data_IF_583871863427
#
_entry.id   IF_583871863427
#
_cell.length_a   1.000
_cell.length_b   1.000
_cell.length_c   1.000
_cell.angle_alpha   90.00
_cell.angle_beta   90.00
_cell.angle_gamma   90.00
#
_symmetry.space_group_name_H-M   'P 1'
#
loop_
_entity.id
_entity.type
_entity.pdbx_description
1 polymer ?
#
# COMPACT_ATOMS: atom_id res chain seq x y z
N UNK A 1 8.96 6.17 -24.04
CA UNK A 1 8.04 6.07 -22.74
C UNK A 1 6.62 5.75 -22.94
N UNK A 2 6.11 4.64 -22.44
CA UNK A 2 4.92 4.02 -22.95
C UNK A 2 4.08 4.81 -21.23
N UNK A 3 3.04 5.47 -21.64
CA UNK A 3 2.27 5.95 -20.57
C UNK A 3 1.18 5.10 -20.06
N UNK A 4 1.00 3.87 -18.88
CA UNK A 4 0.25 3.63 -18.64
C UNK A 4 -0.75 3.94 -18.21
N UNK A 5 -2.14 4.69 -18.63
CA UNK A 5 -2.75 4.90 -17.60
C UNK A 5 -4.06 3.76 -17.81
N UNK A 6 -4.07 3.12 -16.60
CA UNK A 6 -4.75 2.26 -16.61
C UNK A 6 -6.47 2.52 -15.56
N UNK A 7 -7.84 2.87 -16.48
CA UNK A 7 -8.97 3.37 -15.99
C UNK A 7 -9.65 2.34 -15.05
N UNK A 8 -9.26 2.50 -13.23
CA UNK A 8 -10.37 1.94 -12.57
C UNK A 8 -11.28 1.82 -12.93
N UNK A 9 -12.27 0.55 -13.45
CA UNK A 9 -13.38 0.29 -13.47
C UNK A 9 -13.86 -0.02 -12.25
N UNK A 10 -14.99 0.76 -11.37
CA UNK A 10 -15.69 0.44 -10.69
C UNK A 10 -17.10 -0.43 -11.19
N UNK A 11 -16.65 -1.69 -10.33
CA UNK A 11 -18.22 -2.77 -10.54
C UNK A 11 -18.86 -2.75 -9.41
N UNK A 12 -20.15 -2.02 -8.91
CA UNK A 12 -21.25 -2.32 -8.00
C UNK A 12 -21.56 -3.80 -8.08
N UNK A 13 -21.67 -4.43 -6.90
CA UNK A 13 -22.09 -5.64 -7.15
C UNK A 13 -23.00 -5.08 -5.62
N UNK A 14 -24.30 -5.61 -6.11
CA UNK A 14 -25.75 -5.59 -5.25
C UNK A 14 -26.16 -7.25 -4.99
N UNK A 15 -26.52 -7.41 -3.61
CA UNK A 15 -26.46 -8.53 -3.06
C UNK A 15 -28.09 -8.45 -1.99
N UNK A 16 -28.77 -9.02 -2.98
CA UNK A 16 -30.05 -9.06 -2.35
C UNK A 16 -30.17 -10.21 -1.55
N UNK A 17 -31.02 -10.68 -0.29
CA UNK A 17 -31.59 -11.77 0.52
C UNK A 17 -30.69 -12.04 1.48
N UNK A 18 -31.21 -11.64 2.49
CA UNK A 18 -31.43 -12.78 3.96
C UNK A 18 -32.63 -13.22 4.11
N UNK A 19 -32.95 -14.45 4.29
CA UNK A 19 -33.59 -15.23 5.10
C UNK A 19 -33.66 -16.71 5.93
N UNK A 20 -34.04 -16.80 6.62
CA UNK A 20 -33.73 -17.68 7.78
C UNK A 20 -35.18 -17.94 8.99
N UNK A 21 -35.30 -18.86 9.52
CA UNK A 21 -34.99 -20.22 9.58
C UNK A 21 -35.81 -20.83 10.04
N UNK A 22 -35.91 -22.14 10.35
CA UNK A 22 -36.03 -22.89 11.84
C UNK A 22 -35.46 -24.17 12.46
N UNK A 23 -35.14 -24.27 13.67
CA UNK A 23 -35.67 -25.39 14.08
C UNK A 23 -34.68 -25.44 15.82
N UNK A 24 -35.33 -26.54 16.67
CA UNK A 24 -34.88 -25.95 18.16
C UNK A 24 -34.98 -27.45 18.80
N UNK A 25 -34.40 -28.05 20.17
CA UNK A 25 -33.83 -27.86 21.06
C UNK A 25 -33.18 -28.73 21.79
N UNK A 26 -32.97 -29.32 23.10
CA UNK A 26 -32.85 -28.31 24.44
C UNK A 26 -31.23 -28.75 25.06
N UNK A 27 -30.69 -27.92 26.06
CA UNK A 27 -30.26 -27.88 27.28
C UNK A 27 -29.81 -28.90 28.20
N UNK A 28 -28.66 -28.53 28.89
CA UNK A 28 -27.36 -28.69 29.92
C UNK A 28 -26.60 -30.31 29.51
N UNK A 29 -25.26 -29.78 30.18
CA UNK A 29 -24.64 -30.25 31.39
C UNK A 29 -23.34 -29.58 31.73
N UNK A 30 -23.50 -29.56 33.17
CA UNK A 30 -22.12 -28.72 33.32
C UNK A 30 -20.95 -29.70 33.45
N UNK A 31 -19.77 -29.02 33.07
CA UNK A 31 -18.59 -29.58 32.99
C UNK A 31 -17.43 -29.13 33.56
N UNK A 32 -16.33 -29.72 34.54
CA UNK A 32 -15.34 -28.67 34.95
C UNK A 32 -14.59 -28.73 34.79
N UNK A 33 -12.95 -27.60 35.02
CA UNK A 33 -12.36 -27.35 34.48
C UNK A 33 -11.02 -28.42 34.76
N UNK A 34 -10.14 -28.83 34.09
CA UNK A 34 -9.36 -29.82 33.72
C UNK A 34 -7.96 -29.16 32.35
N UNK A 35 -7.27 -28.44 33.06
CA UNK A 35 -6.10 -28.24 32.28
C UNK A 35 -5.32 -29.68 32.65
N UNK A 36 -4.18 -30.43 31.58
CA UNK A 36 -3.74 -31.28 31.60
C UNK A 36 -2.67 -31.34 30.33
N UNK A 37 -1.25 -31.08 30.32
CA UNK A 37 -0.65 -30.37 29.99
C UNK A 37 0.08 -31.39 29.65
N UNK A 38 0.19 -32.06 28.18
CA UNK A 38 0.63 -33.46 27.78
C UNK A 38 1.07 -32.79 26.37
N UNK A 39 2.51 -32.67 26.13
CA UNK A 39 3.25 -32.59 25.06
C UNK A 39 2.66 -33.20 23.94
N UNK A 40 2.30 -31.74 23.06
CA UNK A 40 2.32 -31.93 21.51
C UNK A 40 3.57 -31.97 20.57
N UNK A 41 3.87 -33.33 20.22
CA UNK A 41 5.02 -33.16 18.96
C UNK A 41 4.45 -32.33 17.77
N UNK A 42 5.51 -31.62 17.80
CA UNK A 42 5.45 -30.70 16.37
C UNK A 42 5.76 -31.23 14.88
N UNK A 43 4.50 -31.45 14.32
CA UNK A 43 4.68 -31.43 13.45
C UNK A 43 5.30 -30.74 12.29
N UNK A 44 6.53 -31.03 11.64
CA UNK A 44 7.39 -30.33 10.51
C UNK A 44 6.54 -29.40 9.71
N UNK A 45 6.67 -28.47 9.51
CA UNK A 45 5.62 -27.45 8.63
C UNK A 45 6.61 -27.02 7.78
N UNK A 46 6.37 -28.20 6.45
CA UNK A 46 7.33 -27.69 5.17
C UNK A 46 7.11 -26.02 4.84
N UNK A 47 8.23 -25.02 4.81
CA UNK A 47 7.94 -23.96 4.81
C UNK A 47 8.11 -23.52 3.10
N UNK A 48 7.26 -23.37 2.42
CA UNK A 48 7.06 -23.13 0.93
C UNK A 48 7.94 -21.69 1.06
N UNK A 49 9.04 -21.54 0.47
CA UNK A 49 9.49 -20.01 0.61
C UNK A 49 9.19 -19.51 -0.72
N UNK A 50 8.37 -18.63 -1.03
CA UNK A 50 8.23 -18.26 -2.13
C UNK A 50 9.31 -16.75 -2.58
N UNK A 51 9.52 -17.24 -4.31
CA UNK A 51 10.91 -16.71 -3.92
C UNK A 51 11.05 -15.06 -4.51
N UNK A 52 11.54 -14.47 -4.15
CA UNK A 52 11.64 -12.60 -4.00
C UNK A 52 11.36 -12.30 -5.48
N UNK A 53 10.46 -11.47 -5.73
CA UNK A 53 9.76 -11.39 -7.16
C UNK A 53 10.75 -10.25 -7.77
N UNK A 54 11.27 -10.77 -8.96
CA UNK A 54 12.63 -10.15 -9.64
C UNK A 54 12.23 -8.66 -10.62
N UNK A 55 12.79 -7.64 -10.51
CA UNK A 55 11.94 -6.14 -10.99
C UNK A 55 11.80 -6.49 -12.80
N UNK A 56 10.28 -6.25 -13.12
CA UNK A 56 9.76 -6.43 -14.59
C UNK A 56 10.02 -5.30 -15.36
N UNK A 57 10.29 -3.92 -14.45
CA UNK A 57 11.12 -2.79 -15.33
C UNK A 57 12.33 -2.24 -14.35
N UNK A 58 12.95 -1.59 -15.49
CA UNK A 58 14.27 -0.85 -14.61
C UNK A 58 13.77 0.61 -14.31
N UNK A 59 12.51 1.13 -14.85
CA UNK A 59 11.74 2.61 -13.67
C UNK A 59 10.42 2.46 -14.40
N UNK A 60 9.53 2.79 -13.47
CA UNK A 60 8.13 3.54 -13.46
C UNK A 60 7.73 4.55 -12.98
N UNK A 61 6.71 5.32 -14.14
CA UNK A 61 6.64 6.83 -13.37
C UNK A 61 4.96 6.47 -12.96
N UNK A 62 4.54 6.92 -11.99
CA UNK A 62 2.79 6.83 -11.09
C UNK A 62 2.64 8.00 -11.02
N UNK A 63 1.04 8.39 -11.19
CA UNK A 63 0.75 9.16 -10.55
C UNK A 63 -0.55 9.04 -9.70
N UNK A 64 -0.72 9.80 -8.61
CA UNK A 64 -2.00 9.96 -7.55
C UNK A 64 -2.63 11.41 -7.97
N UNK A 65 -4.04 11.07 -7.98
CA UNK A 65 -4.83 12.54 -7.84
C UNK A 65 -4.59 13.10 -5.89
N UNK A 66 -5.29 14.59 -6.74
CA UNK A 66 -5.68 15.20 -5.31
C UNK A 66 -6.80 14.46 -4.60
N UNK A 67 -6.65 14.78 -3.60
CA UNK A 67 -7.89 14.02 -3.02
C UNK A 67 -8.69 15.40 -1.82
N UNK A 68 -9.73 15.26 -1.76
CA UNK A 68 -10.09 15.83 -0.71
C UNK A 68 -11.45 14.89 0.44
N UNK A 69 -11.38 15.27 1.80
CA UNK A 69 -11.66 14.39 2.65
C UNK A 69 -12.77 15.54 3.58
N UNK A 70 -13.78 14.62 4.59
CA UNK A 70 -14.20 15.44 5.73
C UNK A 70 -15.54 16.09 5.12
N UNK A 71 -16.00 15.66 3.97
CA UNK A 71 -17.51 15.93 3.40
C UNK A 71 -18.28 16.16 4.29
N UNK A 72 -18.57 17.04 4.98
CA UNK A 72 -19.20 17.58 5.64
C UNK A 72 -19.77 16.74 7.23
N UNK A 73 -21.31 16.18 7.19
CA UNK A 73 -21.62 15.10 8.38
C UNK A 73 -20.56 14.07 7.63
N UNK A 74 -20.02 13.27 7.12
CA UNK A 74 -19.22 12.62 6.37
C UNK A 74 -17.02 12.60 7.33
N UNK A 75 -17.26 13.37 8.23
CA UNK A 75 -15.92 13.30 8.92
C UNK A 75 -15.53 12.29 8.90
N UNK A 76 -14.26 12.35 8.68
CA UNK A 76 -13.12 10.94 8.98
C UNK A 76 -13.64 10.00 8.44
N UNK A 77 -14.88 9.71 7.16
CA UNK A 77 -15.93 9.17 6.66
C UNK A 77 -15.51 9.13 5.09
N UNK A 78 -15.92 9.81 4.91
CA UNK A 78 -15.85 10.22 3.30
C UNK A 78 -14.93 10.97 2.35
N UNK A 79 -13.99 10.35 1.48
CA UNK A 79 -13.07 11.13 0.70
C UNK A 79 -13.39 11.22 -0.81
N UNK A 80 -12.83 11.60 -1.77
CA UNK A 80 -13.04 11.77 -3.07
C UNK A 80 -11.68 12.09 -3.66
N UNK A 81 -11.65 11.49 -4.79
CA UNK A 81 -10.57 12.19 -5.81
C UNK A 81 -11.02 13.14 -6.36
N UNK A 82 -9.86 13.98 -6.80
CA UNK A 82 -10.24 14.87 -7.88
C UNK A 82 -9.63 15.22 -8.89
N UNK A 83 -9.91 14.90 -10.25
CA UNK A 83 -9.17 14.93 -11.81
C UNK A 83 -8.26 16.24 -11.88
N UNK A 84 -7.45 16.04 -12.84
CA UNK A 84 -6.27 17.22 -13.12
C UNK A 84 -4.93 17.33 -12.68
N UNK A 85 -5.30 17.61 -11.35
CA UNK A 85 -3.97 17.29 -10.33
C UNK A 85 -3.58 16.50 -9.71
N UNK A 86 -2.38 16.53 -9.29
CA UNK A 86 -1.94 15.37 -8.04
C UNK A 86 -0.12 15.50 -8.48
N UNK A 87 0.20 14.04 -7.58
CA UNK A 87 1.62 13.94 -7.51
C UNK A 87 2.05 12.89 -8.16
N UNK A 88 3.39 13.11 -8.91
CA UNK A 88 4.24 12.13 -9.90
C UNK A 88 5.07 11.63 -9.20
N UNK A 89 5.40 9.66 -9.24
CA UNK A 89 6.59 9.11 -8.32
C UNK A 89 6.99 8.84 -9.63
N UNK A 90 8.39 9.12 -9.68
CA UNK A 90 9.22 8.38 -11.02
C UNK A 90 10.23 7.38 -9.96
N UNK A 91 9.92 6.37 -10.10
CA UNK A 91 10.70 4.58 -9.43
C UNK A 91 11.72 4.23 -10.76
N UNK A 92 13.31 4.17 -9.98
CA UNK A 92 14.19 3.21 -10.88
C UNK A 92 14.55 2.46 -10.08
N UNK A 93 14.79 1.12 -10.37
CA UNK A 93 16.72 0.02 -9.83
C UNK A 93 17.79 1.17 -10.12
N UNK A 94 18.35 1.34 -8.94
CA UNK A 94 19.70 1.80 -8.97
C UNK A 94 20.63 1.40 -8.10
N UNK A 95 21.72 0.86 -8.46
CA UNK A 95 22.74 -0.26 -7.89
C UNK A 95 23.89 0.57 -7.27
N UNK A 96 23.66 2.00 -7.15
CA UNK A 96 24.08 2.46 -5.82
C UNK A 96 23.25 2.78 -4.66
N UNK A 97 21.76 2.40 -4.78
CA UNK A 97 21.39 2.18 -3.71
C UNK A 97 21.53 1.30 -3.25
N UNK A 98 22.04 0.87 -1.60
CA UNK A 98 22.31 -0.27 -1.03
C UNK A 98 20.56 -1.49 -1.41
N UNK A 99 20.93 -2.54 -1.27
CA UNK A 99 20.19 -3.94 -1.86
C UNK A 99 18.97 -3.80 -0.80
N UNK A 100 17.75 -3.45 -0.90
CA UNK A 100 16.53 -4.14 0.35
C UNK A 100 16.11 -2.62 0.87
N UNK A 101 16.99 -0.93 0.41
CA UNK A 101 16.85 -0.22 0.36
C UNK A 101 16.55 0.94 -0.55
N UNK A 102 15.04 2.01 0.09
CA UNK A 102 15.33 3.20 -0.81
C UNK A 102 15.80 4.68 -0.50
N UNK A 103 15.73 5.06 -1.69
CA UNK A 103 16.54 6.36 -1.67
C UNK A 103 15.51 7.22 -2.13
N UNK A 104 15.55 8.74 -1.62
CA UNK A 104 14.93 9.84 -2.77
C UNK A 104 15.67 10.28 -3.28
N UNK A 105 16.36 10.27 -4.75
CA UNK A 105 16.86 11.20 -5.00
C UNK A 105 17.13 12.50 -5.83
N UNK A 106 15.29 12.80 -5.68
CA UNK A 106 15.17 14.15 -5.98
C UNK A 106 13.26 14.77 -5.59
N UNK A 107 13.34 15.50 -5.33
CA UNK A 107 11.95 16.22 -5.14
C UNK A 107 11.70 17.81 -5.05
N UNK A 108 10.88 17.77 -6.55
CA UNK A 108 10.35 19.09 -7.34
C UNK A 108 9.20 19.31 -6.90
N UNK A 109 8.61 20.70 -7.17
CA UNK A 109 7.33 21.81 -6.86
C UNK A 109 7.11 22.09 -5.70
N UNK A 110 8.38 21.02 -4.57
CA UNK A 110 7.87 21.27 -3.07
C UNK A 110 8.69 22.74 -2.63
N UNK A 111 9.91 22.97 -3.34
CA UNK A 111 11.47 23.55 -2.66
C UNK A 111 11.73 22.86 -1.99
N UNK A 112 12.84 23.01 -1.12
CA UNK A 112 13.48 22.48 0.26
C UNK A 112 12.80 22.35 1.53
N UNK A 113 11.49 22.29 1.42
CA UNK A 113 10.32 21.67 2.64
C UNK A 113 10.18 20.53 2.74
N UNK A 114 10.54 19.19 1.96
CA UNK A 114 10.07 18.17 2.31
C UNK A 114 11.34 17.53 2.70
N UNK A 115 11.78 16.23 3.21
CA UNK A 115 12.90 15.42 3.57
C UNK A 115 13.09 14.69 2.60
N UNK A 116 14.19 14.05 2.05
CA UNK A 116 14.74 13.12 1.09
C UNK A 116 15.39 11.74 2.13
N UNK A 117 15.29 12.43 3.51
CA UNK A 117 14.89 10.92 3.90
C UNK A 117 13.90 10.18 3.64
N UNK A 118 14.11 8.88 3.34
CA UNK A 118 12.37 8.17 2.95
C UNK A 118 12.31 7.44 4.11
N UNK A 119 12.55 7.94 5.73
CA UNK A 119 11.97 7.06 6.85
C UNK A 119 10.98 8.61 7.50
N UNK A 120 11.59 9.68 6.68
CA UNK A 120 10.75 11.06 7.37
C UNK A 120 10.02 11.14 6.28
N UNK A 121 9.33 10.38 4.80
CA UNK A 121 8.84 10.83 4.02
C UNK A 121 7.76 9.90 3.79
N UNK A 122 6.42 10.73 3.27
CA UNK A 122 5.23 9.65 3.17
C UNK A 122 5.86 8.73 1.89
N UNK A 123 6.10 9.09 0.59
CA UNK A 123 6.51 8.27 -0.42
C UNK A 123 7.59 7.45 0.06
N UNK A 124 8.67 7.80 0.43
CA UNK A 124 9.47 6.44 1.33
C UNK A 124 8.60 5.66 1.85
N UNK A 125 7.77 6.11 3.17
CA UNK A 125 7.44 4.81 4.03
C UNK A 125 6.51 4.55 2.97
N UNK A 126 6.25 4.76 2.34
CA UNK A 126 5.15 3.58 1.75
C UNK A 126 5.96 2.98 0.91
N UNK A 127 6.57 3.26 -0.19
CA UNK A 127 7.98 2.29 -0.66
C UNK A 127 8.36 1.25 -0.19
N UNK A 128 9.33 1.90 1.34
CA UNK A 128 9.58 0.81 2.09
C UNK A 128 8.52 -0.50 2.57
N UNK A 129 7.16 0.07 2.73
CA UNK A 129 6.39 -1.20 3.35
C UNK A 129 5.89 -1.47 2.12
N UNK A 130 5.70 -1.55 0.50
CA UNK A 130 5.59 -2.35 -0.52
C UNK A 130 6.88 -3.08 -0.47
N UNK A 131 8.28 -2.80 -0.29
CA UNK A 131 9.52 -3.81 -0.44
C UNK A 131 9.17 -4.04 0.61
N UNK A 132 8.74 -4.56 1.94
CA UNK A 132 8.53 -5.34 2.82
C UNK A 132 7.71 -6.38 2.65
N UNK A 133 6.58 -5.90 2.37
CA UNK A 133 5.17 -6.78 2.01
C UNK A 133 5.75 -7.90 1.21
N UNK A 134 6.70 -7.46 -0.02
CA UNK A 134 7.26 -7.85 -1.44
C UNK A 134 8.51 -8.75 -0.77
N UNK A 135 8.89 -8.81 0.74
CA UNK A 135 9.86 -9.28 0.96
C UNK A 135 11.78 -8.89 0.08
N UNK A 136 11.50 -7.82 -0.77
CA UNK A 136 12.68 -7.48 -1.62
C UNK A 136 13.92 -7.08 -0.98
N UNK A 137 14.58 -7.56 -0.77
CA UNK A 137 16.18 -7.77 0.11
C UNK A 137 17.36 -7.63 -1.54
N UNK A 138 16.88 -7.94 -2.68
CA UNK A 138 18.44 -7.98 -3.44
C UNK A 138 18.34 -6.46 -4.34
N UNK A 139 17.53 -5.65 -4.48
CA UNK A 139 17.54 -4.45 -5.12
C UNK A 139 17.45 -3.68 -4.53
N UNK A 140 17.79 -2.41 -4.75
CA UNK A 140 17.76 -0.82 -4.30
C UNK A 140 17.03 -0.15 -4.98
N UNK A 141 16.36 0.67 -4.70
CA UNK A 141 15.36 1.56 -5.54
C UNK A 141 15.14 3.17 -5.19
N UNK A 142 15.57 3.74 -6.36
CA UNK A 142 15.58 5.24 -6.69
C UNK A 142 14.30 6.00 -6.88
N UNK A 143 13.94 6.69 -5.74
CA UNK A 143 12.62 7.89 -6.08
C UNK A 143 12.53 9.05 -6.37
N UNK A 144 12.78 10.10 -7.54
CA UNK A 144 12.29 11.20 -7.78
C UNK A 144 10.44 11.44 -7.48
N UNK A 145 10.51 12.84 -6.74
CA UNK A 145 9.03 13.08 -6.28
C UNK A 145 8.71 13.78 -7.05
N UNK A 146 7.44 14.25 -8.10
CA UNK A 146 6.83 15.59 -8.52
C UNK A 146 5.69 16.26 -8.03
N UNK A 147 5.72 17.12 -7.21
CA UNK A 147 4.83 17.65 -6.50
C UNK A 147 3.68 18.73 -7.50
N UNK A 148 3.11 18.05 -8.01
CA UNK A 148 1.66 18.73 -8.19
C UNK A 148 0.74 19.74 -7.63
N UNK A 149 1.06 19.13 -6.30
CA UNK A 149 -0.15 20.15 -4.56
C UNK A 149 0.69 20.35 -3.69
N UNK A 150 -0.06 21.71 -3.68
CA UNK A 150 0.62 22.37 -2.58
C UNK A 150 0.62 21.89 -1.15
N UNK A 151 1.33 21.97 -0.58
CA UNK A 151 1.60 21.46 1.12
C UNK A 151 0.80 22.00 1.74
N UNK A 152 0.20 21.37 2.31
CA UNK A 152 -1.14 21.89 4.13
C UNK A 152 -1.97 22.40 3.21
N UNK A 153 -2.84 22.66 1.93
CA UNK A 153 -3.74 22.33 1.33
C UNK A 153 -5.00 21.96 1.45
N UNK A 154 -5.03 20.97 2.72
CA UNK A 154 -6.04 19.98 2.77
C UNK A 154 -6.06 18.97 1.41
N UNK A 155 -5.25 18.92 0.21
CA UNK A 155 -5.69 18.28 -1.17
C UNK A 155 -5.23 16.95 -0.99
N UNK A 156 -4.59 16.35 0.35
CA UNK A 156 -4.41 15.19 0.10
C UNK A 156 -2.83 15.05 -0.04
N UNK A 157 -1.97 16.10 -0.65
CA UNK A 157 -0.44 15.95 -1.14
C UNK A 157 0.31 14.84 -0.23
N UNK A 158 0.26 14.32 0.62
CA UNK A 158 0.94 13.39 1.65
C UNK A 158 0.76 11.88 1.27
N UNK A 159 -0.46 12.01 1.12
CA UNK A 159 -1.41 10.86 0.53
C UNK A 159 -1.01 10.30 -0.38
N UNK A 160 -1.21 10.91 -1.27
CA UNK A 160 -1.14 10.85 -3.07
C UNK A 160 0.43 11.03 -3.39
N UNK A 161 1.29 11.42 -2.64
CA UNK A 161 3.14 10.92 -3.12
C UNK A 161 3.14 9.69 -2.41
N UNK A 162 2.35 9.06 -0.95
CA UNK A 162 2.75 7.88 -0.66
C UNK A 162 1.64 6.70 -1.66
N UNK A 163 0.46 7.13 -1.53
CA UNK A 163 -0.54 6.15 -2.99
C UNK A 163 0.85 5.94 -4.51
N UNK A 164 1.19 6.60 -4.80
CA UNK A 164 1.86 6.84 -6.27
C UNK A 164 3.30 5.99 -6.25
N UNK A 165 3.35 6.20 -4.59
CA UNK A 165 5.12 5.54 -4.43
C UNK A 165 5.02 3.31 -4.59
N UNK A 166 3.39 3.48 -3.37
CA UNK A 166 2.83 1.97 -3.25
C UNK A 166 2.63 1.26 -4.32
N UNK A 167 1.83 2.05 -5.36
CA UNK A 167 2.01 1.40 -6.80
C UNK A 167 3.32 1.42 -7.34
N UNK A 168 3.74 2.54 -7.62
CA UNK A 168 5.43 2.75 -8.41
C UNK A 168 6.17 1.12 -7.89
N UNK A 169 6.07 0.72 -6.90
CA UNK A 169 6.90 -0.41 -6.37
C UNK A 169 6.36 -1.53 -6.49
N UNK A 170 5.04 -1.35 -6.32
CA UNK A 170 4.19 -2.69 -6.96
C UNK A 170 4.10 -3.25 -8.71
N UNK A 171 4.10 -2.02 -9.22
CA UNK A 171 4.00 -2.01 -10.89
C UNK A 171 5.97 -2.63 -11.11
N UNK A 172 7.12 -2.25 -10.23
CA UNK A 172 8.15 -2.51 -10.75
C UNK A 172 8.40 -3.93 -10.67
N UNK A 173 8.00 -4.70 -9.76
CA UNK A 173 7.87 -6.11 -9.74
C UNK A 173 6.95 -6.74 -9.78
N UNK A 174 5.54 -6.04 -11.05
CA UNK A 174 4.68 -7.01 -11.94
C UNK A 174 3.43 -7.04 -10.82
N UNK A 175 2.86 -6.29 -10.22
CA UNK A 175 1.89 -5.81 -9.78
C UNK A 175 1.08 -7.32 -8.42
N UNK A 176 2.01 -7.57 -7.64
CA UNK A 176 2.14 -9.27 -6.68
C UNK A 176 1.16 -8.50 -5.63
N UNK A 177 0.87 -7.49 -5.12
CA UNK A 177 -0.11 -6.90 -4.12
C UNK A 177 -1.29 -6.89 -4.67
N UNK A 178 -2.49 -6.99 -3.59
CA UNK A 178 -3.90 -6.54 -3.82
C UNK A 178 -3.80 -4.89 -3.97
N UNK A 179 -5.15 -4.31 -4.07
CA UNK A 179 -5.49 -2.87 -4.13
C UNK A 179 -5.03 -2.67 -2.58
N UNK A 180 -5.82 -3.15 -1.57
CA UNK A 180 -6.19 -3.49 -0.08
C UNK A 180 -4.46 -3.33 0.43
N UNK A 181 -3.64 -4.04 -0.05
CA UNK A 181 -2.51 -4.14 0.93
C UNK A 181 -1.45 -2.86 0.37
N UNK A 182 -1.54 -2.28 -0.49
CA UNK A 182 -1.77 -1.19 -1.34
C UNK A 182 -1.70 0.24 -0.19
N UNK A 183 -3.07 -0.11 0.00
CA UNK A 183 -4.00 0.44 1.58
C UNK A 183 -3.18 0.69 2.78
N UNK A 184 -2.85 -0.57 2.73
CA UNK A 184 -2.30 -0.62 4.24
C UNK A 184 -0.98 0.09 3.98
N UNK A 185 -0.41 0.07 3.20
CA UNK A 185 0.99 0.70 2.25
C UNK A 185 1.44 2.12 3.03
N UNK A 186 0.25 2.33 2.42
CA UNK A 186 0.04 3.94 2.73
C UNK A 186 -0.73 4.54 3.93
N UNK A 187 -1.52 3.48 4.83
CA UNK A 187 -1.69 3.82 6.23
C UNK A 187 0.13 3.66 7.19
N UNK A 188 0.73 3.07 6.59
CA UNK A 188 2.08 3.36 7.97
C UNK A 188 2.76 4.79 7.45
N UNK A 189 2.23 5.48 6.86
CA UNK A 189 2.94 6.82 5.91
C UNK A 189 2.90 8.20 6.68
#
# INVERSE_FOLDING_TARGET
AITYQSPMKLNFITSNGFSNPPSLYPINTHFSFGFNLSSVSSKTQTHITIPEPEPVFTSVKSFAPATVANLGPGFDFLGCAVDGIGDFVTLRVDPNVKAGEVSISDISGAGNRLSKDPLSNCAGIAAISVMKMLNIQSVGLSISLEKGLPLGSGLGSSAASAAAAAVAVNEIFGRKLSVDDLVLAGLES
#
